data_IF_218097443253
#
_entry.id   IF_218097443253
#
_cell.length_a   1.000
_cell.length_b   1.000
_cell.length_c   1.000
_cell.angle_alpha   90.00
_cell.angle_beta   90.00
_cell.angle_gamma   90.00
#
_symmetry.space_group_name_H-M   'P 1'
#
loop_
_entity.id
_entity.type
_entity.pdbx_description
1 polymer ?
#
# COMPACT_ATOMS: atom_id res chain seq x y z
N UNK A 1 -62.03 -21.72 -1.81
CA UNK A 1 -60.56 -21.82 -2.81
C UNK A 1 -59.82 -22.58 -2.98
N UNK A 2 -60.21 -23.74 -3.27
CA UNK A 2 -59.40 -24.65 -3.65
C UNK A 2 -57.53 -24.46 -3.99
N UNK A 3 -57.86 -23.22 -5.14
CA UNK A 3 -56.40 -22.82 -5.40
C UNK A 3 -55.74 -21.56 -4.09
N UNK A 4 -56.21 -21.16 -3.92
CA UNK A 4 -55.51 -20.59 -2.38
C UNK A 4 -55.02 -21.47 -1.43
N UNK A 5 -55.76 -22.95 -0.90
CA UNK A 5 -55.58 -23.34 -0.04
C UNK A 5 -53.95 -24.75 -0.88
N UNK A 6 -54.25 -24.63 -2.10
CA UNK A 6 -52.73 -25.59 -2.96
C UNK A 6 -51.67 -24.71 -3.03
N UNK A 7 -51.75 -23.38 -2.70
CA UNK A 7 -50.74 -22.63 -2.68
C UNK A 7 -49.79 -21.89 -1.97
N UNK A 8 -50.92 -21.83 -0.97
CA UNK A 8 -50.51 -21.18 0.63
C UNK A 8 -50.56 -22.49 1.64
N UNK A 9 -51.33 -23.51 1.60
CA UNK A 9 -50.58 -24.44 2.40
C UNK A 9 -49.05 -24.69 2.59
N UNK A 10 -48.51 -24.95 1.51
CA UNK A 10 -47.04 -25.53 1.51
C UNK A 10 -46.22 -24.15 2.15
N UNK A 11 -46.58 -23.34 2.04
CA UNK A 11 -45.52 -21.63 2.31
C UNK A 11 -46.21 -21.73 4.08
N UNK A 12 -47.18 -22.13 5.03
CA UNK A 12 -47.64 -21.95 5.88
C UNK A 12 -46.82 -22.72 6.61
N UNK A 13 -46.80 -24.17 6.37
CA UNK A 13 -46.22 -25.29 6.93
C UNK A 13 -44.59 -24.92 6.47
N UNK A 14 -44.41 -24.03 6.05
CA UNK A 14 -42.47 -23.94 5.76
C UNK A 14 -42.48 -22.77 6.67
N UNK A 15 -42.92 -21.97 6.75
CA UNK A 15 -43.27 -20.53 7.65
C UNK A 15 -43.43 -21.39 9.10
N UNK A 16 -44.03 -22.13 9.49
CA UNK A 16 -44.37 -22.59 10.75
C UNK A 16 -43.59 -23.38 10.68
N UNK A 17 -42.66 -24.50 10.17
CA UNK A 17 -41.39 -25.39 10.48
C UNK A 17 -39.85 -24.48 10.88
N UNK A 18 -40.11 -23.12 10.08
CA UNK A 18 -39.05 -22.35 10.53
C UNK A 18 -39.19 -21.21 12.07
N UNK A 19 -40.67 -20.96 11.83
CA UNK A 19 -40.88 -20.38 13.51
C UNK A 19 -40.60 -21.41 14.83
N UNK A 20 -40.98 -22.55 14.34
CA UNK A 20 -40.89 -23.46 15.80
C UNK A 20 -39.60 -23.81 15.85
N UNK A 21 -38.92 -24.01 14.58
CA UNK A 21 -36.80 -24.60 14.96
C UNK A 21 -36.42 -23.08 15.44
N UNK A 22 -36.80 -21.69 15.28
CA UNK A 22 -36.38 -20.64 16.00
C UNK A 22 -36.84 -20.77 17.08
N UNK A 23 -38.21 -21.00 17.78
CA UNK A 23 -38.44 -21.10 19.30
C UNK A 23 -37.59 -21.79 19.81
N UNK A 24 -37.52 -23.34 19.50
CA UNK A 24 -36.82 -24.17 20.06
C UNK A 24 -35.54 -23.54 20.22
N UNK A 25 -34.89 -22.86 19.06
CA UNK A 25 -33.08 -21.96 19.32
C UNK A 25 -32.85 -21.46 20.20
N UNK A 26 -34.34 -20.31 20.06
CA UNK A 26 -34.12 -19.07 21.21
C UNK A 26 -34.72 -19.30 22.55
N UNK A 27 -35.42 -20.63 22.95
CA UNK A 27 -35.48 -21.45 24.31
C UNK A 27 -34.34 -22.09 24.84
N UNK A 28 -33.68 -22.76 23.68
CA UNK A 28 -32.57 -23.33 24.11
C UNK A 28 -30.97 -22.23 24.69
N UNK A 29 -31.42 -21.36 23.55
CA UNK A 29 -29.95 -20.56 23.80
C UNK A 29 -30.29 -19.68 25.48
N UNK A 30 -31.41 -19.11 25.64
CA UNK A 30 -31.88 -18.39 26.52
C UNK A 30 -31.79 -19.39 28.32
N UNK A 31 -31.90 -20.77 28.14
CA UNK A 31 -31.39 -21.65 28.61
C UNK A 31 -30.58 -22.32 29.12
N UNK A 32 -29.51 -22.13 28.52
CA UNK A 32 -27.56 -22.30 27.74
C UNK A 32 -26.86 -20.96 27.88
N UNK A 33 -27.86 -19.80 28.49
CA UNK A 33 -26.68 -18.14 27.89
C UNK A 33 -25.25 -18.44 27.95
N UNK A 34 -24.94 -19.45 29.57
CA UNK A 34 -23.86 -19.27 29.40
C UNK A 34 -22.69 -20.16 28.19
N UNK A 35 -23.26 -21.43 27.95
CA UNK A 35 -22.95 -22.36 26.65
C UNK A 35 -22.81 -21.38 25.10
N UNK A 36 -23.98 -20.26 24.93
CA UNK A 36 -23.34 -19.31 23.84
C UNK A 36 -22.91 -18.53 24.10
N UNK A 37 -22.57 -18.36 25.08
CA UNK A 37 -21.20 -17.06 25.39
C UNK A 37 -19.77 -17.51 25.06
N UNK A 38 -20.02 -18.46 26.01
CA UNK A 38 -18.73 -19.12 25.58
C UNK A 38 -18.33 -19.80 24.45
N UNK A 39 -19.55 -20.32 23.74
CA UNK A 39 -19.76 -21.04 22.39
C UNK A 39 -19.07 -19.80 21.47
N UNK A 40 -19.96 -18.47 21.04
CA UNK A 40 -19.47 -17.30 20.30
C UNK A 40 -18.14 -16.76 20.42
N UNK A 41 -17.67 -16.81 21.91
CA UNK A 41 -16.48 -16.26 22.28
C UNK A 41 -15.60 -17.51 22.06
N UNK A 42 -15.53 -18.44 21.96
CA UNK A 42 -14.61 -19.87 21.69
C UNK A 42 -14.03 -19.55 19.88
N UNK A 43 -15.36 -19.30 19.42
CA UNK A 43 -15.49 -19.32 17.56
C UNK A 43 -14.84 -17.95 17.68
N UNK A 44 -14.70 -16.67 18.03
CA UNK A 44 -14.65 -15.46 18.05
C UNK A 44 -12.77 -15.58 18.19
N UNK A 45 -12.33 -16.22 19.20
CA UNK A 45 -11.06 -16.93 19.52
C UNK A 45 -10.51 -17.16 18.12
N UNK A 46 -10.96 -18.43 17.86
CA UNK A 46 -10.46 -19.28 16.62
C UNK A 46 -10.35 -18.34 15.20
N UNK A 47 -11.44 -17.81 14.99
CA UNK A 47 -11.71 -16.99 13.70
C UNK A 47 -10.25 -15.96 13.08
N UNK A 48 -9.82 -15.29 14.93
CA UNK A 48 -8.84 -14.73 14.90
C UNK A 48 -7.54 -15.01 14.49
N UNK A 49 -6.99 -16.50 15.80
CA UNK A 49 -6.14 -17.37 15.23
C UNK A 49 -5.94 -17.91 14.19
N UNK A 50 -7.04 -18.39 12.93
CA UNK A 50 -6.86 -18.75 12.21
C UNK A 50 -6.78 -17.62 10.73
N UNK A 51 -7.64 -16.61 11.14
CA UNK A 51 -7.44 -15.07 10.06
C UNK A 51 -6.31 -14.36 10.73
N UNK A 52 -6.00 -14.15 11.47
CA UNK A 52 -4.88 -13.43 11.93
C UNK A 52 -3.51 -13.29 11.20
N UNK A 53 -2.80 -14.49 10.97
CA UNK A 53 -1.73 -14.85 10.59
C UNK A 53 -1.71 -14.54 9.36
N UNK A 54 -3.54 -14.26 8.27
CA UNK A 54 -3.33 -14.50 7.11
C UNK A 54 -3.51 -12.47 6.37
N UNK A 55 -3.93 -11.95 7.84
CA UNK A 55 -4.00 -10.70 7.26
C UNK A 55 -2.88 -9.68 7.19
N UNK A 56 -2.25 -9.41 5.96
CA UNK A 56 -1.35 -8.86 5.85
C UNK A 56 -1.20 -7.39 6.64
N UNK A 57 -0.80 -6.81 7.51
CA UNK A 57 -1.25 -5.19 7.84
C UNK A 57 -0.56 -4.70 7.16
N UNK A 58 -1.27 -4.71 5.95
CA UNK A 58 -1.43 -3.28 4.70
C UNK A 58 -2.12 -2.28 5.00
N UNK A 59 -1.42 -1.45 6.07
CA UNK A 59 -2.47 -0.35 6.69
C UNK A 59 -2.88 1.12 5.58
N UNK A 60 -1.92 1.11 4.51
CA UNK A 60 -2.14 1.53 2.88
C UNK A 60 -1.64 0.72 2.21
N UNK A 61 -3.09 -0.09 0.94
CA UNK A 61 -2.48 -0.76 -0.09
C UNK A 61 -1.53 0.31 -0.90
N UNK A 62 -0.40 0.02 -1.06
CA UNK A 62 0.56 0.61 -1.80
C UNK A 62 0.14 0.27 -3.58
N UNK A 63 -1.37 2.02 -3.54
CA UNK A 63 -1.32 2.19 -4.65
C UNK A 63 -0.52 2.94 -5.57
N UNK A 64 -0.11 1.96 -6.90
CA UNK A 64 0.88 2.34 -7.23
C UNK A 64 0.52 3.87 -8.56
N UNK A 65 0.75 4.98 -7.82
CA UNK A 65 0.45 5.98 -8.18
C UNK A 65 1.24 6.52 -9.87
N UNK A 66 2.60 5.14 -9.85
CA UNK A 66 3.37 5.85 -10.59
C UNK A 66 4.10 6.80 -10.76
N UNK A 67 4.66 7.24 -9.39
CA UNK A 67 5.48 8.27 -8.50
C UNK A 67 6.60 7.24 -7.96
N UNK A 68 7.86 7.86 -8.10
CA UNK A 68 9.36 7.48 -7.38
C UNK A 68 9.63 9.06 -6.74
N UNK A 69 10.04 8.85 -5.83
CA UNK A 69 11.08 9.76 -5.22
C UNK A 69 12.58 9.35 -4.61
N UNK A 70 13.31 9.44 -5.69
CA UNK A 70 14.72 8.96 -5.12
C UNK A 70 15.15 10.13 -4.43
N UNK A 71 15.90 9.79 -3.07
CA UNK A 71 16.66 11.29 -2.05
C UNK A 71 17.80 10.36 -2.29
N UNK A 72 19.07 11.01 -2.70
CA UNK A 72 20.21 10.31 -2.83
C UNK A 72 21.31 11.92 -1.86
N UNK A 73 22.46 11.51 -0.88
CA UNK A 73 22.33 12.03 0.09
C UNK A 73 24.61 11.64 -0.41
N UNK A 74 25.36 12.93 -0.94
CA UNK A 74 26.77 12.03 -0.98
C UNK A 74 27.40 12.49 -0.06
N UNK A 75 28.97 12.27 -0.21
CA UNK A 75 29.86 12.54 1.08
C UNK A 75 29.93 14.04 1.65
N UNK A 76 30.01 14.09 2.49
CA UNK A 76 29.96 15.34 3.48
C UNK A 76 30.54 16.46 2.69
N UNK A 77 30.96 17.47 2.72
CA UNK A 77 32.01 18.45 2.04
C UNK A 77 31.85 18.38 0.52
N UNK A 78 31.08 17.84 -0.24
CA UNK A 78 30.76 17.43 -1.81
C UNK A 78 30.12 18.73 -2.01
N UNK A 79 31.07 19.92 -3.48
CA UNK A 79 30.57 21.03 -3.39
C UNK A 79 29.43 20.94 -4.44
N UNK A 80 28.57 21.95 -4.58
CA UNK A 80 27.22 21.92 -5.53
C UNK A 80 27.49 21.78 -6.70
N UNK A 81 28.27 22.48 -7.78
CA UNK A 81 29.23 21.89 -9.08
C UNK A 81 29.00 19.80 -8.98
N UNK A 82 29.89 19.66 -8.02
CA UNK A 82 29.94 18.20 -7.95
C UNK A 82 28.87 17.46 -7.93
N UNK A 83 28.10 18.01 -7.05
CA UNK A 83 26.51 17.24 -6.76
C UNK A 83 26.13 16.99 -8.11
N UNK A 84 25.80 18.75 -9.01
CA UNK A 84 25.09 18.86 -10.06
C UNK A 84 25.50 17.89 -11.40
N UNK A 85 26.37 17.47 -11.32
CA UNK A 85 26.94 16.57 -12.48
C UNK A 85 26.87 15.46 -12.27
N UNK A 86 26.80 14.69 -11.05
CA UNK A 86 26.60 13.79 -11.00
C UNK A 86 24.77 13.63 -10.82
N UNK A 87 24.78 14.43 -9.96
CA UNK A 87 22.90 14.35 -10.36
C UNK A 87 22.77 14.16 -12.11
N UNK A 88 23.40 15.15 -12.66
CA UNK A 88 23.18 14.68 -14.30
C UNK A 88 23.22 13.48 -14.72
N UNK A 89 24.27 12.93 -14.51
CA UNK A 89 24.96 11.74 -14.86
C UNK A 89 24.18 10.24 -14.32
N UNK A 90 23.08 10.36 -13.36
CA UNK A 90 22.29 9.99 -12.56
C UNK A 90 21.40 10.06 -13.86
N UNK A 91 20.73 11.05 -13.73
CA UNK A 91 19.68 11.18 -14.68
C UNK A 91 19.82 10.60 -16.08
N UNK A 92 20.27 11.14 -16.48
CA UNK A 92 20.54 10.52 -18.11
C UNK A 92 20.91 9.03 -17.90
N UNK A 93 21.12 8.23 -17.20
CA UNK A 93 21.45 6.42 -16.62
C UNK A 93 19.62 6.11 -16.61
N UNK A 94 19.45 6.89 -15.30
CA UNK A 94 18.18 6.59 -15.27
C UNK A 94 16.85 6.58 -16.47
N UNK A 95 16.83 7.54 -17.14
CA UNK A 95 16.08 7.76 -18.32
C UNK A 95 16.28 7.12 -19.50
N UNK A 96 17.82 6.41 -19.91
CA UNK A 96 18.50 5.55 -20.73
C UNK A 96 17.61 3.99 -20.74
N UNK A 97 17.81 4.00 -19.41
CA UNK A 97 17.68 2.54 -18.27
C UNK A 97 16.05 1.90 -18.80
N UNK A 98 15.21 3.01 -17.57
CA UNK A 98 14.28 2.91 -17.73
C UNK A 98 12.97 3.76 -18.65
N UNK A 99 12.40 3.57 -19.78
CA UNK A 99 11.64 3.64 -21.12
C UNK A 99 10.50 4.33 -20.89
N UNK A 100 10.17 3.80 -19.33
CA UNK A 100 8.81 3.88 -18.70
C UNK A 100 8.32 5.25 -18.26
N UNK A 101 9.82 6.34 -18.04
CA UNK A 101 9.60 7.51 -17.38
C UNK A 101 8.53 8.30 -18.78
N UNK A 102 7.62 9.15 -18.19
CA UNK A 102 7.30 10.24 -18.41
C UNK A 102 7.44 11.25 -18.55
N UNK A 103 7.88 11.73 -17.00
CA UNK A 103 8.42 13.07 -16.54
C UNK A 103 9.81 12.69 -15.36
N UNK A 104 10.88 13.40 -15.89
CA UNK A 104 12.00 12.88 -14.33
C UNK A 104 12.34 14.28 -14.51
N UNK A 105 12.21 14.65 -13.19
CA UNK A 105 13.13 15.84 -13.04
C UNK A 105 13.91 15.71 -11.48
N UNK A 106 14.70 16.34 -10.96
CA UNK A 106 15.71 16.79 -10.14
C UNK A 106 15.90 18.02 -9.70
N UNK A 107 16.19 17.69 -8.05
CA UNK A 107 17.08 19.31 -7.89
C UNK A 107 18.08 18.77 -6.77
N UNK A 108 19.25 19.87 -6.62
CA UNK A 108 20.24 19.00 -5.99
C UNK A 108 20.77 20.96 -5.13
N UNK A 109 21.29 21.12 -3.82
CA UNK A 109 22.00 21.96 -3.27
C UNK A 109 20.56 22.27 -2.01
N UNK A 110 21.17 23.28 -1.74
CA UNK A 110 20.33 24.10 -1.07
C UNK A 110 18.72 24.81 -1.62
N UNK A 111 17.93 24.30 -1.04
CA UNK A 111 16.93 25.44 -1.88
C UNK A 111 16.83 26.52 -0.83
N UNK A 112 16.09 27.25 -1.57
CA UNK A 112 16.00 29.22 -1.30
C UNK A 112 15.03 29.05 -0.03
N UNK A 113 15.85 29.84 0.79
CA UNK A 113 15.01 29.71 2.16
C UNK A 113 13.23 30.59 2.08
N UNK A 114 13.40 30.63 0.95
CA UNK A 114 11.59 31.73 0.83
C UNK A 114 10.52 30.99 1.12
N UNK A 115 10.81 29.58 0.19
CA UNK A 115 9.99 28.58 0.11
C UNK A 115 9.83 27.66 1.40
N UNK A 116 9.16 27.72 1.98
CA UNK A 116 8.45 27.06 2.97
C UNK A 116 8.00 25.51 2.79
N UNK A 117 7.95 25.04 1.63
CA UNK A 117 8.08 23.40 1.12
C UNK A 117 9.82 23.16 1.29
N UNK A 118 10.43 24.13 0.97
CA UNK A 118 11.70 23.83 1.30
C UNK A 118 12.41 23.50 2.78
N UNK A 119 12.36 24.00 3.78
CA UNK A 119 12.06 23.69 5.11
C UNK A 119 11.92 22.35 5.56
N UNK A 120 11.20 21.30 4.59
CA UNK A 120 10.71 20.02 4.96
C UNK A 120 11.20 19.01 4.06
N UNK A 121 12.08 19.45 3.34
CA UNK A 121 13.20 18.56 2.24
C UNK A 121 14.28 18.61 3.10
N UNK A 122 14.94 17.45 3.03
CA UNK A 122 16.80 17.77 3.91
C UNK A 122 17.35 18.48 2.95
N UNK A 123 17.76 19.25 3.15
CA UNK A 123 18.66 20.46 2.48
C UNK A 123 20.21 20.02 2.30
N UNK A 124 21.09 20.48 1.67
CA UNK A 124 22.28 20.45 1.52
C UNK A 124 22.97 20.71 0.15
N UNK A 125 24.47 20.85 0.20
CA UNK A 125 24.86 21.29 -0.93
C UNK A 125 25.20 19.84 -1.37
N UNK A 126 25.10 18.72 -1.07
CA UNK A 126 25.36 17.27 -0.87
C UNK A 126 24.06 16.40 -1.17
N UNK A 127 22.93 16.59 -1.48
CA UNK A 127 21.58 16.43 -1.38
C UNK A 127 21.78 16.45 -3.21
N UNK A 128 20.64 14.98 -3.31
CA UNK A 128 19.66 15.10 -4.79
C UNK A 128 18.31 14.96 -4.41
N UNK A 129 17.51 14.94 -5.12
CA UNK A 129 16.11 14.92 -5.04
C UNK A 129 15.75 14.76 -6.28
N UNK A 130 15.62 13.82 -6.68
CA UNK A 130 14.75 12.86 -7.77
C UNK A 130 13.33 12.57 -7.85
N UNK A 131 12.50 13.31 -8.54
CA UNK A 131 11.00 12.87 -9.09
C UNK A 131 11.05 12.17 -9.82
N UNK A 132 10.30 11.52 -10.34
CA UNK A 132 9.91 10.47 -11.72
C UNK A 132 8.59 9.97 -11.41
N UNK A 133 7.81 10.42 -12.40
CA UNK A 133 7.02 9.99 -12.84
C UNK A 133 6.69 9.11 -14.09
N UNK A 134 6.12 7.88 -13.29
CA UNK A 134 5.88 6.36 -14.50
C UNK A 134 5.00 6.76 -15.44
N UNK A 135 3.85 7.23 -14.92
CA UNK A 135 2.55 7.35 -15.68
C UNK A 135 1.83 6.19 -15.17
N UNK A 136 0.35 6.33 -15.74
CA UNK A 136 -0.58 4.72 -15.35
C UNK A 136 -0.24 4.04 -16.10
N UNK A 137 -0.35 3.03 -14.15
CA UNK A 137 0.20 1.39 -14.87
C UNK A 137 -0.62 0.74 -15.83
N UNK A 138 -1.77 1.01 -16.50
CA UNK A 138 -2.12 0.59 -17.52
C UNK A 138 -1.31 0.83 -19.04
N UNK A 139 -0.26 1.78 -18.63
CA UNK A 139 0.45 2.30 -20.16
C UNK A 139 1.78 1.47 -19.73
N UNK A 140 2.94 0.70 -18.81
CA UNK A 140 3.88 0.44 -18.78
C UNK A 140 3.46 -1.60 -18.27
N UNK A 141 4.82 -1.78 -18.09
CA UNK A 141 4.72 -3.30 -18.11
C UNK A 141 5.19 -3.27 -16.48
N UNK A 142 6.07 -2.81 -15.69
CA UNK A 142 6.79 -3.05 -14.84
C UNK A 142 5.98 -1.98 -13.63
N UNK A 143 6.22 -2.60 -12.43
CA UNK A 143 5.35 -1.91 -11.40
C UNK A 143 5.99 -0.69 -11.04
N UNK A 144 6.08 0.11 -10.20
CA UNK A 144 6.73 1.29 -9.55
C UNK A 144 7.92 0.44 -8.46
N UNK A 145 7.24 -0.27 -7.91
CA UNK A 145 8.12 -1.30 -6.91
C UNK A 145 8.90 -1.91 -7.83
N UNK A 146 9.21 -2.63 -8.69
CA UNK A 146 10.47 -3.02 -9.79
C UNK A 146 10.94 -1.94 -9.87
N UNK A 147 10.77 -0.75 -10.68
CA UNK A 147 11.94 -0.14 -11.32
C UNK A 147 12.36 0.98 -9.96
N UNK A 148 11.58 0.97 -8.58
CA UNK A 148 12.48 1.19 -7.36
C UNK A 148 13.47 0.38 -7.10
N UNK A 149 13.16 -0.96 -7.20
CA UNK A 149 14.09 -1.88 -7.13
C UNK A 149 15.34 -1.79 -7.80
N UNK A 150 15.61 -1.54 -9.48
CA UNK A 150 16.41 -1.37 -10.26
C UNK A 150 16.95 -0.31 -10.06
N UNK A 151 16.55 0.86 -9.69
CA UNK A 151 17.49 2.07 -9.17
C UNK A 151 18.64 2.17 -7.96
N UNK A 152 17.90 1.29 -6.86
CA UNK A 152 18.00 0.94 -5.86
C UNK A 152 19.74 -0.35 -5.93
N UNK A 153 19.28 -0.70 -7.15
CA UNK A 153 20.59 -1.58 -7.27
C UNK A 153 21.45 -0.67 -8.06
N UNK A 154 20.85 -0.26 -8.73
CA UNK A 154 21.82 0.92 -9.12
C UNK A 154 22.58 1.98 -8.34
N UNK A 155 22.33 2.41 -7.43
CA UNK A 155 22.13 3.56 -6.62
C UNK A 155 23.95 2.61 -5.75
N UNK A 156 24.14 1.09 -5.48
CA UNK A 156 24.36 0.41 -4.86
C UNK A 156 26.35 0.72 -5.95
N UNK A 157 26.14 1.01 -7.03
CA UNK A 157 27.29 0.55 -7.77
C UNK A 157 28.34 2.12 -7.63
N UNK A 158 27.18 3.08 -6.95
CA UNK A 158 28.36 4.47 -7.09
C UNK A 158 28.92 4.39 -5.29
N UNK A 159 30.09 4.26 -4.84
CA UNK A 159 31.04 4.73 -3.89
C UNK A 159 30.81 6.23 -3.46
N UNK A 160 30.19 6.95 -4.33
CA UNK A 160 30.47 8.47 -3.91
C UNK A 160 28.65 8.75 -2.88
N UNK A 161 27.94 8.02 -3.24
CA UNK A 161 26.82 7.88 -2.48
C UNK A 161 26.43 7.18 -0.66
N UNK A 162 26.88 8.15 0.15
CA UNK A 162 26.60 7.81 1.47
C UNK A 162 24.99 7.29 1.64
N UNK A 163 24.24 7.89 1.56
CA UNK A 163 23.17 7.16 0.87
C UNK A 163 22.18 7.48 0.22
N UNK A 164 21.26 6.33 0.02
CA UNK A 164 20.57 6.29 -1.42
C UNK A 164 19.34 5.90 -0.68
N UNK A 165 17.72 6.48 -1.01
CA UNK A 165 16.43 5.77 -0.97
C UNK A 165 15.40 6.37 -1.78
N UNK A 166 14.59 5.01 -2.10
CA UNK A 166 14.16 5.33 -3.34
C UNK A 166 13.00 4.76 -2.79
#
# INVERSE_FOLDING_TARGET
NKLHDILFTPIDKGLNAISDGYAKVINWSVRNRKTVIFGAFGIFVAVLLLLGPHIKNEYFPYSDQGRLTVSIELNAGTSQEVTGEFARKLYDRVRSEIPEIQICSYTFGQADSDNSFASMQTNGSNIISMNINLGSMENRKRSASEIADIIRADLRDYPEIHKGTV
#
